data_IF_715428554441
#
_entry.id   IF_715428554441
#
_cell.length_a   1.000
_cell.length_b   1.000
_cell.length_c   1.000
_cell.angle_alpha   90.00
_cell.angle_beta   90.00
_cell.angle_gamma   90.00
#
_symmetry.space_group_name_H-M   'P 1'
#
loop_
_entity.id
_entity.type
_entity.pdbx_description
1 polymer ?
#
# COMPACT_ATOMS: atom_id res chain seq x y z
N UNK A 1 8.02 16.66 -2.52
CA UNK A 1 6.98 16.23 -2.59
C UNK A 1 6.03 17.03 -1.42
N UNK A 2 4.62 17.45 -1.31
CA UNK A 2 4.35 18.44 -0.22
C UNK A 2 3.10 17.24 0.08
N UNK A 3 3.18 16.81 1.38
CA UNK A 3 1.91 15.84 2.28
C UNK A 3 0.83 17.16 3.18
N UNK A 4 -0.36 16.31 2.69
CA UNK A 4 -1.42 17.16 3.78
C UNK A 4 -1.55 15.90 4.48
N UNK A 5 -2.13 15.61 5.56
CA UNK A 5 -3.21 15.13 6.62
C UNK A 5 -4.03 15.84 7.00
N UNK A 6 -5.39 14.92 6.87
CA UNK A 6 -6.72 15.64 7.13
C UNK A 6 -7.21 14.79 8.20
N UNK A 7 -6.90 14.55 9.35
CA UNK A 7 -8.05 14.35 10.51
C UNK A 7 -9.26 14.78 10.98
N UNK A 8 -9.75 13.17 10.56
CA UNK A 8 -11.66 13.51 11.31
C UNK A 8 -11.71 13.15 12.26
N UNK A 9 -12.90 13.39 12.84
CA UNK A 9 -13.25 12.94 14.13
C UNK A 9 -12.61 12.23 15.13
N UNK A 10 -11.30 12.08 14.90
CA UNK A 10 -10.21 11.63 15.88
C UNK A 10 -10.16 11.63 17.22
N UNK A 11 -9.81 11.20 18.49
CA UNK A 11 -9.22 11.99 19.36
C UNK A 11 -7.84 13.17 19.25
N UNK A 12 -7.87 14.19 20.23
CA UNK A 12 -6.69 14.87 20.27
C UNK A 12 -5.32 14.31 20.55
N UNK A 13 -5.40 13.45 21.26
CA UNK A 13 -4.41 12.79 21.43
C UNK A 13 -3.58 11.89 20.53
N UNK A 14 -4.63 11.12 19.26
CA UNK A 14 -3.65 10.40 17.91
C UNK A 14 -3.78 11.49 17.19
N UNK A 15 -4.23 12.69 16.72
CA UNK A 15 -3.55 13.85 16.24
C UNK A 15 -2.05 14.09 16.95
N UNK A 16 -2.20 14.84 18.13
CA UNK A 16 -0.65 14.73 18.63
C UNK A 16 -0.07 14.12 18.72
N UNK A 17 0.01 12.54 18.65
CA UNK A 17 0.88 11.71 18.25
C UNK A 17 1.39 11.38 16.95
N UNK A 18 -0.18 11.75 15.86
CA UNK A 18 1.03 11.70 14.35
C UNK A 18 1.62 12.71 14.25
N UNK A 19 1.44 13.94 14.81
CA UNK A 19 2.45 15.02 14.62
C UNK A 19 3.96 14.92 15.15
N UNK A 20 3.61 14.60 16.29
CA UNK A 20 5.16 13.88 17.48
C UNK A 20 5.86 12.80 16.18
N UNK A 21 5.02 12.03 15.48
CA UNK A 21 5.48 11.01 14.92
C UNK A 21 6.33 11.74 13.85
N UNK A 22 5.85 12.53 13.05
CA UNK A 22 6.12 13.53 11.84
C UNK A 22 7.18 14.15 12.17
N UNK A 23 7.16 14.89 13.43
CA UNK A 23 8.34 15.76 13.74
C UNK A 23 9.68 14.96 14.15
N UNK A 24 9.52 13.38 15.04
CA UNK A 24 10.70 12.72 15.12
C UNK A 24 11.45 12.52 13.65
N UNK A 25 10.64 12.03 12.83
CA UNK A 25 11.11 11.86 11.36
C UNK A 25 11.72 13.24 10.59
N UNK A 26 11.54 13.92 10.89
CA UNK A 26 11.38 15.19 9.95
C UNK A 26 10.89 15.49 9.24
N UNK A 27 9.58 15.08 8.98
CA UNK A 27 8.74 15.37 8.17
C UNK A 27 7.88 15.97 8.14
N UNK A 28 7.68 17.17 9.36
CA UNK A 28 7.14 18.61 9.54
C UNK A 28 7.37 19.87 8.32
N UNK A 29 8.54 19.53 7.88
CA UNK A 29 9.43 20.59 6.71
C UNK A 29 8.22 20.06 5.46
N UNK A 30 8.02 19.35 5.01
CA UNK A 30 6.95 18.88 3.64
C UNK A 30 5.60 18.82 4.37
N UNK A 31 5.28 19.04 5.24
CA UNK A 31 3.91 18.00 5.87
C UNK A 31 2.93 19.03 6.19
N UNK A 32 1.36 19.42 5.97
CA UNK A 32 0.82 20.07 6.67
C UNK A 32 -0.10 19.47 7.43
N UNK A 33 -0.68 19.55 8.55
CA UNK A 33 -1.69 18.29 9.36
C UNK A 33 -3.14 19.87 8.94
N UNK A 34 -4.07 18.92 8.88
CA UNK A 34 -5.59 19.70 8.78
C UNK A 34 -6.11 19.46 10.32
N UNK A 35 -6.78 19.33 10.93
CA UNK A 35 -7.54 18.45 11.88
C UNK A 35 -8.92 19.34 12.43
N UNK A 36 -9.91 18.19 12.21
CA UNK A 36 -11.41 18.61 13.02
C UNK A 36 -11.50 17.39 14.02
N UNK A 37 -11.24 17.56 15.29
CA UNK A 37 -11.25 16.55 16.29
C UNK A 37 -12.55 16.06 16.54
N UNK A 38 -12.55 14.84 17.06
CA UNK A 38 -14.49 14.18 17.59
C UNK A 38 -14.94 15.39 18.48
N UNK A 39 -14.50 16.14 19.06
CA UNK A 39 -15.11 17.32 20.59
C UNK A 39 -15.17 18.71 19.47
N UNK A 40 -15.03 18.66 17.80
CA UNK A 40 -15.34 19.57 17.39
C UNK A 40 -16.80 19.63 16.80
N UNK A 41 -17.25 20.80 16.50
CA UNK A 41 -18.51 20.73 15.58
C UNK A 41 -18.60 20.11 14.86
N UNK A 42 -20.12 19.19 14.11
CA UNK A 42 -19.97 18.87 12.81
C UNK A 42 -19.62 19.71 11.90
N UNK A 43 -19.93 21.26 11.59
CA UNK A 43 -19.73 21.60 10.68
C UNK A 43 -17.95 22.15 10.45
N UNK A 44 -17.65 22.07 11.20
CA UNK A 44 -15.89 21.92 11.50
C UNK A 44 -15.21 20.38 10.79
N UNK A 45 -15.91 19.65 11.20
CA UNK A 45 -15.22 17.88 10.61
C UNK A 45 -16.31 17.71 9.20
N UNK A 46 -16.96 18.30 8.34
CA UNK A 46 -17.29 18.43 7.55
C UNK A 46 -16.61 19.38 6.41
N UNK A 47 -16.25 20.67 6.28
CA UNK A 47 -15.35 21.63 6.02
C UNK A 47 -13.55 21.41 5.74
N UNK A 48 -13.30 20.32 7.05
CA UNK A 48 -12.22 19.89 7.22
C UNK A 48 -11.13 19.47 5.92
N UNK A 49 -12.00 18.47 5.62
CA UNK A 49 -11.59 18.02 4.20
C UNK A 49 -11.18 18.97 2.93
N UNK A 50 -12.41 19.83 2.86
CA UNK A 50 -12.34 21.08 1.63
C UNK A 50 -11.19 21.81 1.74
N UNK A 51 -10.97 22.44 3.17
CA UNK A 51 -9.95 23.27 3.15
C UNK A 51 -8.69 22.14 3.22
N UNK A 52 -8.02 21.06 3.71
CA UNK A 52 -6.99 20.65 3.09
C UNK A 52 -6.60 20.12 2.12
N UNK A 53 -7.95 20.01 1.01
CA UNK A 53 -7.92 19.58 -0.48
C UNK A 53 -7.51 21.06 -1.15
N UNK A 54 -8.15 22.29 -0.65
CA UNK A 54 -7.46 23.55 -1.23
C UNK A 54 -6.14 23.91 -0.82
N UNK A 55 -5.52 23.59 0.06
CA UNK A 55 -3.82 23.66 0.04
C UNK A 55 -3.39 22.77 -0.39
N UNK A 56 -3.83 21.44 -0.81
CA UNK A 56 -3.38 20.81 -1.79
C UNK A 56 -3.38 20.78 -3.09
N UNK A 57 -4.48 21.83 -3.63
CA UNK A 57 -4.28 22.27 -5.00
C UNK A 57 -3.83 23.79 -5.43
N UNK A 58 -3.36 24.23 -3.97
CA UNK A 58 -2.36 25.42 -4.34
C UNK A 58 -1.14 24.96 -4.72
N UNK A 59 -0.38 24.14 -4.37
CA UNK A 59 0.57 23.28 -5.02
C UNK A 59 0.75 22.50 -5.87
N UNK A 60 -0.69 21.98 -6.10
CA UNK A 60 -0.90 21.45 -7.62
C UNK A 60 -0.54 22.56 -8.86
N UNK A 61 -2.06 23.91 -8.62
CA UNK A 61 -2.12 24.56 -9.84
C UNK A 61 -0.90 25.59 -10.09
N UNK A 62 0.64 25.52 -8.80
CA UNK A 62 1.71 25.96 -9.01
C UNK A 62 2.49 24.96 -9.50
N UNK A 63 2.66 24.14 -10.56
CA UNK A 63 3.33 22.57 -10.80
C UNK A 63 4.21 21.62 -9.95
N UNK A 64 3.74 21.92 -8.83
CA UNK A 64 4.08 21.50 -7.58
C UNK A 64 3.59 19.94 -7.42
N UNK A 65 3.97 18.86 -6.55
CA UNK A 65 3.44 17.47 -6.80
C UNK A 65 2.75 17.53 -4.75
N UNK A 66 1.56 17.28 -4.33
CA UNK A 66 1.21 16.52 -3.42
C UNK A 66 0.37 15.67 -3.16
N UNK A 67 0.72 15.11 -2.02
CA UNK A 67 -0.23 14.16 -1.64
C UNK A 67 -1.03 14.44 -0.65
N UNK A 68 -2.23 13.95 -0.71
CA UNK A 68 -3.18 14.51 0.31
C UNK A 68 -4.29 12.91 1.08
N UNK A 69 -4.07 12.66 2.51
CA UNK A 69 -4.54 11.66 3.53
C UNK A 69 -5.99 12.36 3.50
N UNK A 70 -6.90 11.07 3.68
CA UNK A 70 -8.27 11.50 4.31
C UNK A 70 -8.80 10.88 5.66
N UNK A 71 -8.12 11.29 6.82
CA UNK A 71 -8.67 9.72 7.75
C UNK A 71 -9.58 10.76 9.07
N UNK A 72 -10.84 10.22 9.05
CA UNK A 72 -11.03 9.32 7.69
C UNK A 72 -12.44 10.24 7.04
N UNK A 73 -12.84 9.62 6.00
CA UNK A 73 -14.00 10.30 5.11
C UNK A 73 -15.71 9.52 5.55
N UNK A 74 -15.44 8.92 6.36
CA UNK A 74 -16.28 7.71 6.92
C UNK A 74 -17.24 9.26 7.92
N UNK A 75 -16.06 9.24 8.75
CA UNK A 75 -16.56 10.74 9.81
C UNK A 75 -17.03 12.47 9.17
N UNK A 76 -16.76 12.06 8.20
CA UNK A 76 -17.16 13.30 7.40
C UNK A 76 -18.85 13.23 6.82
N UNK A 77 -18.68 11.93 6.25
CA UNK A 77 -20.34 11.56 5.99
C UNK A 77 -21.03 11.92 7.29
N UNK A 78 -20.72 10.87 8.55
CA UNK A 78 -21.24 10.66 9.66
C UNK A 78 -21.33 12.36 10.23
N UNK A 79 -20.84 13.32 9.70
CA UNK A 79 -20.73 14.83 10.56
C UNK A 79 -22.05 15.41 9.58
N UNK A 80 -21.93 15.04 7.94
CA UNK A 80 -22.68 15.61 6.87
C UNK A 80 -23.78 15.24 7.14
N UNK A 81 -24.32 13.46 7.41
CA UNK A 81 -25.57 12.99 8.11
C UNK A 81 -26.27 13.98 9.24
N UNK A 82 -25.57 14.20 10.29
CA UNK A 82 -25.61 14.90 11.38
C UNK A 82 -26.35 16.22 11.07
N UNK A 83 -25.61 17.01 10.18
CA UNK A 83 -26.41 18.35 9.91
C UNK A 83 -27.18 18.17 8.96
N UNK A 84 -27.53 17.39 7.79
CA UNK A 84 -28.76 16.81 6.94
C UNK A 84 -29.80 16.70 8.16
N UNK A 85 -29.62 15.93 9.14
CA UNK A 85 -30.93 15.28 10.12
C UNK A 85 -31.16 16.99 10.69
N UNK A 86 -30.60 17.64 11.61
CA UNK A 86 -30.61 18.72 12.03
C UNK A 86 -31.77 20.12 11.77
N UNK A 87 -30.99 19.89 10.21
CA UNK A 87 -32.02 20.80 8.98
C UNK A 87 -33.27 20.41 8.73
N UNK A 88 -33.58 18.78 9.07
CA UNK A 88 -34.63 18.12 8.83
C UNK A 88 -34.66 18.20 7.28
N UNK A 89 -33.59 17.86 6.52
CA UNK A 89 -33.50 16.99 5.54
C UNK A 89 -33.66 15.58 5.69
N UNK A 90 -34.39 14.99 4.58
CA UNK A 90 -35.25 13.69 4.15
C UNK A 90 -34.30 12.72 4.15
N UNK A 91 -34.06 11.79 5.43
CA UNK A 91 -32.84 10.67 5.29
C UNK A 91 -33.47 9.81 3.58
N UNK A 92 -31.96 9.11 3.33
CA UNK A 92 -31.96 7.98 2.57
C UNK A 92 -31.46 6.67 2.97
N UNK A 93 -30.81 5.89 2.34
CA UNK A 93 -30.00 5.08 2.87
C UNK A 93 -29.25 5.46 4.00
N UNK A 94 -29.50 4.24 4.79
CA UNK A 94 -28.63 4.48 6.18
C UNK A 94 -29.04 5.75 6.85
N UNK A 95 -29.80 6.72 6.52
CA UNK A 95 -30.12 7.76 6.92
C UNK A 95 -29.08 9.00 6.83
N UNK A 96 -28.23 8.30 5.78
CA UNK A 96 -27.80 9.67 4.94
C UNK A 96 -28.26 10.19 4.21
N UNK A 97 -28.37 11.69 3.82
CA UNK A 97 -28.66 12.76 2.70
C UNK A 97 -28.27 12.11 1.13
N UNK A 98 -29.55 12.63 0.29
CA UNK A 98 -29.45 11.65 -1.02
C UNK A 98 -28.40 12.13 -1.74
N UNK A 99 -27.85 13.36 -1.32
CA UNK A 99 -26.88 14.10 -1.71
C UNK A 99 -24.84 13.64 -1.19
N UNK A 100 -25.08 12.29 -0.46
CA UNK A 100 -23.82 11.97 0.56
C UNK A 100 -22.76 11.48 -0.82
N UNK A 101 -23.38 11.21 -1.70
CA UNK A 101 -21.84 10.86 -2.70
C UNK A 101 -21.43 11.97 -3.61
N UNK A 102 -22.44 13.29 -4.09
CA UNK A 102 -21.86 14.34 -4.06
C UNK A 102 -20.52 14.92 -3.25
N UNK A 103 -21.21 14.94 -1.88
CA UNK A 103 -19.92 14.77 -0.94
C UNK A 103 -18.70 14.32 -1.48
N UNK A 104 -18.67 13.27 -1.72
CA UNK A 104 -17.19 12.67 -1.75
C UNK A 104 -16.88 13.00 -2.90
N UNK A 105 -17.64 13.03 -4.25
CA UNK A 105 -17.22 12.84 -5.38
C UNK A 105 -16.63 14.16 -5.59
N UNK A 106 -17.02 15.49 -5.79
CA UNK A 106 -16.60 16.67 -5.53
C UNK A 106 -15.43 17.07 -4.87
N UNK A 107 -15.43 16.34 -3.89
CA UNK A 107 -13.81 16.34 -2.58
C UNK A 107 -12.99 15.29 -3.77
N UNK A 108 -13.09 13.92 -4.00
CA UNK A 108 -12.08 13.74 -4.82
C UNK A 108 -11.79 13.58 -5.86
N UNK A 109 -12.52 14.27 -7.05
CA UNK A 109 -12.38 14.76 -8.59
C UNK A 109 -11.47 15.61 -8.29
N UNK A 110 -11.23 16.46 -7.08
CA UNK A 110 -10.49 17.92 -7.17
C UNK A 110 -8.94 17.42 -6.90
N UNK A 111 -8.66 15.42 -6.80
CA UNK A 111 -7.60 15.35 -7.23
C UNK A 111 -7.12 14.66 -8.59
N UNK A 112 -6.03 15.78 -9.03
CA UNK A 112 -5.68 15.16 -10.34
C UNK A 112 -4.35 15.64 -10.84
N UNK A 113 -4.11 14.61 -11.86
CA UNK A 113 -2.40 15.24 -12.63
C UNK A 113 -2.77 16.78 -12.92
N UNK A 114 -2.33 18.00 -13.48
CA UNK A 114 -2.48 18.34 -14.48
C UNK A 114 -1.56 18.41 -15.81
N UNK A 115 -1.70 18.74 -17.01
CA UNK A 115 -1.23 18.77 -18.06
C UNK A 115 -0.21 19.50 -17.90
N UNK A 116 0.66 19.62 -18.75
CA UNK A 116 2.26 20.39 -19.24
C UNK A 116 2.06 21.78 -19.17
N UNK A 117 0.74 21.80 -20.02
CA UNK A 117 0.67 23.25 -20.61
C UNK A 117 -0.12 23.85 -19.05
N UNK A 118 -0.63 23.10 -18.49
CA UNK A 118 -1.26 23.67 -16.87
C UNK A 118 -0.13 23.85 -15.95
N UNK A 119 1.47 23.64 -16.15
CA UNK A 119 2.50 23.47 -15.10
C UNK A 119 2.84 21.94 -14.65
N UNK A 120 1.93 21.01 -15.42
CA UNK A 120 2.29 19.53 -14.47
C UNK A 120 2.42 19.39 -13.39
N UNK A 121 2.04 20.06 -12.37
CA UNK A 121 1.86 19.52 -11.16
C UNK A 121 0.43 18.20 -10.88
N UNK A 122 0.69 17.50 -9.54
CA UNK A 122 -0.33 16.83 -9.23
C UNK A 122 -1.15 17.06 -8.03
N UNK A 123 -1.88 16.22 -7.64
CA UNK A 123 -2.83 16.08 -6.62
C UNK A 123 -2.85 14.89 -6.40
N UNK A 124 -2.33 13.66 -5.54
CA UNK A 124 -2.97 12.80 -4.86
C UNK A 124 -3.43 12.30 -3.95
N UNK A 125 -4.84 11.81 -4.03
CA UNK A 125 -5.66 11.64 -2.79
C UNK A 125 -5.92 10.18 -2.17
N UNK A 126 -5.59 10.26 -1.57
CA UNK A 126 -5.74 8.57 -0.19
C UNK A 126 -7.33 8.80 0.59
N UNK A 127 -8.12 8.57 0.40
CA UNK A 127 -9.53 8.62 1.06
C UNK A 127 -9.25 7.49 2.25
N UNK A 128 -9.25 7.44 3.39
CA UNK A 128 -9.82 5.97 3.99
C UNK A 128 -11.09 6.06 4.73
N UNK A 129 -11.39 4.91 4.67
CA UNK A 129 -12.85 4.53 4.26
C UNK A 129 -12.88 3.38 6.02
N UNK A 130 -13.56 3.60 6.96
CA UNK A 130 -14.06 2.72 7.91
C UNK A 130 -14.91 1.56 7.48
N UNK A 131 -14.45 0.34 7.57
CA UNK A 131 -15.75 -0.40 7.57
C UNK A 131 -16.09 -1.22 8.94
N UNK A 132 -17.32 -1.29 9.14
CA UNK A 132 -18.31 -2.34 10.05
C UNK A 132 -17.81 -3.76 9.65
N UNK A 133 -17.26 -4.56 10.89
CA UNK A 133 -17.03 -5.60 10.59
C UNK A 133 -16.71 -6.25 8.53
N UNK A 134 -15.65 -5.60 8.64
CA UNK A 134 -15.26 -5.64 6.93
C UNK A 134 -16.54 -5.62 5.71
N UNK A 135 -17.63 -5.13 5.95
CA UNK A 135 -18.81 -5.23 4.75
C UNK A 135 -18.18 -3.72 4.16
N UNK A 136 -17.46 -3.96 2.91
CA UNK A 136 -17.64 -3.07 1.73
C UNK A 136 -18.64 -2.95 0.93
N UNK A 137 -19.86 -3.57 1.32
CA UNK A 137 -20.78 -3.66 0.39
C UNK A 137 -21.96 -1.92 1.24
N UNK A 138 -21.51 -1.89 2.28
CA UNK A 138 -22.09 -0.48 2.66
C UNK A 138 -21.87 0.60 2.06
N UNK A 139 -23.11 1.05 2.64
CA UNK A 139 -23.32 2.80 1.48
C UNK A 139 -22.12 3.30 0.87
N UNK A 140 -21.42 3.77 2.34
CA UNK A 140 -20.36 5.07 1.92
C UNK A 140 -18.79 4.11 1.14
N UNK A 141 -18.87 3.36 1.64
CA UNK A 141 -17.50 2.05 0.95
C UNK A 141 -17.70 1.49 -0.25
N UNK A 142 -19.32 1.78 -0.74
CA UNK A 142 -19.31 1.39 -2.24
C UNK A 142 -19.13 2.66 -2.90
N UNK A 143 -20.09 3.44 -2.47
CA UNK A 143 -19.76 4.91 -3.03
C UNK A 143 -18.55 5.72 -3.55
N UNK A 144 -17.47 5.22 -2.15
CA UNK A 144 -16.18 5.77 -2.78
C UNK A 144 -15.41 4.52 -3.55
N UNK A 145 -15.43 3.49 -3.41
CA UNK A 145 -15.32 2.86 -4.41
C UNK A 145 -15.21 3.14 -5.93
N UNK A 146 -16.54 3.77 -5.80
CA UNK A 146 -16.53 4.17 -7.10
C UNK A 146 -16.46 5.40 -7.57
N UNK A 147 -16.16 5.96 -6.75
CA UNK A 147 -15.57 7.45 -6.84
C UNK A 147 -13.87 7.44 -7.76
N UNK A 148 -13.32 6.37 -6.70
CA UNK A 148 -11.49 6.40 -6.61
C UNK A 148 -11.28 5.51 -7.67
N UNK A 149 -10.02 5.62 -8.27
CA UNK A 149 -9.15 4.49 -8.70
C UNK A 149 -8.91 3.32 -8.70
N UNK A 150 -9.54 3.00 -7.67
CA UNK A 150 -9.20 1.61 -6.91
C UNK A 150 -9.41 1.61 -5.05
N UNK A 151 -8.71 0.04 -4.83
CA UNK A 151 -8.76 0.39 -2.83
C UNK A 151 -7.78 -0.40 -2.76
N UNK A 152 -7.40 -0.10 -1.55
CA UNK A 152 -6.38 -1.09 -0.96
C UNK A 152 -7.34 -1.59 0.26
N UNK A 153 -7.79 -2.91 0.76
CA UNK A 153 -8.46 -3.31 1.36
C UNK A 153 -7.16 -3.90 2.39
N UNK A 154 -7.71 -3.81 3.29
CA UNK A 154 -7.07 -4.25 4.84
C UNK A 154 -8.08 -5.40 5.85
N UNK A 155 -7.36 -6.18 5.65
CA UNK A 155 -7.92 -7.19 6.57
C UNK A 155 -7.48 -7.48 8.05
N UNK A 156 -8.77 -7.32 9.29
CA UNK A 156 -8.25 -8.15 10.48
C UNK A 156 -7.96 -9.39 10.75
N UNK A 157 -8.26 -10.45 9.79
CA UNK A 157 -7.35 -11.37 9.95
C UNK A 157 -6.40 -11.81 9.62
N UNK A 158 -5.56 -11.44 8.61
CA UNK A 158 -4.55 -11.00 8.18
C UNK A 158 -3.48 -10.06 8.98
N UNK A 159 -3.98 -9.36 9.25
CA UNK A 159 -3.21 -8.31 10.94
C UNK A 159 -2.75 -9.97 11.98
N UNK A 160 -3.62 -10.25 12.48
CA UNK A 160 -4.04 -11.31 13.43
C UNK A 160 -2.76 -12.59 13.00
N UNK A 161 -3.30 -13.00 11.80
CA UNK A 161 -1.89 -14.07 11.18
C UNK A 161 -0.96 -13.70 11.44
N UNK A 162 -0.09 -12.33 11.24
CA UNK A 162 1.32 -12.17 11.36
C UNK A 162 1.64 -11.08 9.72
N UNK A 163 0.40 -11.48 9.32
CA UNK A 163 0.78 -10.36 7.82
C UNK A 163 0.25 -9.30 7.96
N UNK A 164 1.07 -8.98 7.45
CA UNK A 164 1.73 -6.81 7.97
C UNK A 164 2.28 -6.56 6.56
N UNK A 165 1.98 -5.47 5.64
CA UNK A 165 0.72 -4.88 5.81
C UNK A 165 -0.21 -5.92 5.77
N UNK A 166 -1.07 -5.82 6.50
CA UNK A 166 -2.57 -6.69 6.49
C UNK A 166 -3.24 -6.37 4.93
N UNK A 167 -2.79 -6.63 4.11
CA UNK A 167 -3.38 -6.20 2.55
C UNK A 167 -3.83 -7.34 1.84
N UNK A 168 -5.00 -7.45 1.34
CA UNK A 168 -5.49 -8.39 0.90
C UNK A 168 -5.43 -8.28 -0.51
N UNK A 169 -4.35 -8.95 -1.23
CA UNK A 169 -4.43 -8.63 -2.99
C UNK A 169 -5.22 -8.85 -3.67
N UNK A 170 -6.58 -10.09 -3.04
CA UNK A 170 -7.50 -10.38 -3.81
C UNK A 170 -8.50 -9.40 -4.39
N UNK A 171 -8.99 -8.54 -3.17
CA UNK A 171 -9.79 -7.44 -3.44
C UNK A 171 -9.09 -6.59 -3.83
N UNK A 172 -8.38 -5.76 -3.85
CA UNK A 172 -6.90 -4.35 -3.99
C UNK A 172 -6.96 -4.72 -5.34
N UNK A 173 -7.41 -3.29 -5.85
CA UNK A 173 -7.34 -3.24 -7.09
C UNK A 173 -7.02 -2.05 -7.50
N UNK A 174 -6.30 -1.80 -8.24
CA UNK A 174 -5.61 -0.46 -8.83
C UNK A 174 -6.13 -0.37 -10.23
N UNK A 175 -6.93 1.09 -10.53
CA UNK A 175 -6.82 1.01 -12.29
C UNK A 175 -5.95 1.85 -13.10
N UNK A 176 -4.91 2.77 -12.34
CA UNK A 176 -4.00 3.01 -12.76
C UNK A 176 -2.51 2.55 -12.48
N UNK A 177 -2.53 2.07 -11.87
CA UNK A 177 -1.02 1.56 -11.18
C UNK A 177 0.18 0.77 -12.09
N UNK A 178 -0.92 -0.13 -13.05
CA UNK A 178 0.43 -0.84 -13.90
C UNK A 178 0.71 0.41 -14.78
N UNK A 179 -0.05 1.33 -15.11
CA UNK A 179 0.95 2.77 -15.86
C UNK A 179 1.82 3.31 -15.05
N UNK A 180 1.38 3.76 -13.64
CA UNK A 180 2.37 4.07 -13.35
C UNK A 180 4.16 3.47 -12.86
N UNK A 181 3.87 1.86 -12.80
CA UNK A 181 4.95 1.01 -12.71
C UNK A 181 6.38 1.90 -13.80
N UNK A 182 7.25 1.72 -13.00
CA UNK A 182 8.51 1.69 -14.44
C UNK A 182 8.25 -0.04 -14.85
N UNK A 183 9.53 0.25 -16.04
CA UNK A 183 9.27 -1.12 -16.93
C UNK A 183 9.71 -2.54 -15.85
N UNK A 184 10.63 -2.05 -15.10
CA UNK A 184 10.98 -3.82 -14.51
C UNK A 184 9.99 -4.00 -13.23
N UNK A 185 9.49 -3.46 -13.06
CA UNK A 185 8.83 -3.50 -12.01
C UNK A 185 7.22 -4.16 -12.21
N UNK A 186 6.81 -3.20 -13.83
CA UNK A 186 5.53 -4.29 -14.25
C UNK A 186 5.57 -5.53 -14.97
N UNK A 187 6.89 -5.54 -15.15
CA UNK A 187 7.55 -6.83 -15.52
C UNK A 187 7.49 -7.62 -14.37
N UNK A 188 8.08 -7.90 -13.37
CA UNK A 188 8.03 -8.31 -12.56
C UNK A 188 6.94 -9.10 -11.57
N UNK A 189 6.37 -7.24 -11.01
CA UNK A 189 4.61 -7.62 -10.59
C UNK A 189 3.86 -8.09 -11.04
N UNK A 190 3.68 -8.35 -12.55
CA UNK A 190 2.86 -8.60 -13.24
C UNK A 190 2.33 -9.94 -13.25
N UNK A 191 3.33 -11.35 -12.60
CA UNK A 191 3.18 -12.56 -12.78
C UNK A 191 2.83 -12.48 -11.32
N UNK A 192 3.35 -11.48 -10.31
CA UNK A 192 2.98 -11.66 -8.98
C UNK A 192 1.70 -12.03 -8.20
N UNK A 193 1.02 -11.37 -8.90
CA UNK A 193 -0.62 -11.62 -8.80
C UNK A 193 -1.44 -12.67 -8.88
N UNK A 194 -0.99 -13.65 -10.22
CA UNK A 194 -1.52 -14.79 -10.24
C UNK A 194 -0.50 -15.70 -9.43
N UNK A 195 0.89 -16.02 -8.84
CA UNK A 195 1.10 -16.82 -8.24
C UNK A 195 0.98 -16.36 -7.05
N UNK A 196 0.41 -15.63 -6.19
CA UNK A 196 -0.36 -15.52 -5.18
C UNK A 196 -1.90 -15.91 -5.17
N UNK A 197 -2.39 -15.81 -6.28
CA UNK A 197 -3.79 -16.27 -6.14
C UNK A 197 -3.56 -17.78 -6.52
N UNK A 198 -3.21 -18.33 -6.70
CA UNK A 198 -2.80 -20.15 -7.24
C UNK A 198 -2.29 -20.57 -6.09
N UNK A 199 -1.24 -19.74 -5.32
CA UNK A 199 -0.82 -19.82 -3.82
C UNK A 199 -1.76 -20.03 -3.19
N UNK A 200 -2.69 -19.14 -2.84
CA UNK A 200 -3.97 -18.82 -2.11
C UNK A 200 -5.10 -20.35 -2.12
N UNK A 201 -5.04 -20.54 -3.77
CA UNK A 201 -6.14 -21.97 -4.26
C UNK A 201 -5.75 -23.25 -3.13
N UNK A 202 -4.12 -23.33 -3.84
CA UNK A 202 -3.30 -24.39 -2.92
C UNK A 202 -3.33 -24.54 -1.75
N UNK A 203 -3.29 -23.41 -0.90
CA UNK A 203 -2.96 -23.15 0.83
C UNK A 203 -4.85 -23.79 0.97
N UNK A 204 -5.88 -23.48 0.60
CA UNK A 204 -6.93 -23.84 0.71
C UNK A 204 -6.90 -25.23 0.57
N UNK A 205 -6.84 -26.31 -0.52
CA UNK A 205 -6.88 -27.31 -0.65
C UNK A 205 -5.92 -28.59 0.32
N UNK A 206 -4.84 -27.42 0.78
CA UNK A 206 -3.75 -28.39 1.57
C UNK A 206 -4.55 -28.86 3.06
N UNK A 207 -5.07 -26.93 2.88
CA UNK A 207 -5.81 -27.53 4.32
C UNK A 207 -7.09 -28.61 4.80
N UNK A 208 -7.66 -29.21 3.47
CA UNK A 208 -8.93 -30.23 3.33
C UNK A 208 -7.91 -31.51 3.50
N UNK A 209 -6.49 -32.04 3.73
CA UNK A 209 -5.74 -33.12 3.49
C UNK A 209 -5.78 -33.74 2.69
N UNK A 210 -5.97 -33.51 1.25
CA UNK A 210 -5.69 -33.30 -0.52
C UNK A 210 -3.75 -33.67 -0.36
N UNK A 211 -3.51 -34.74 -0.79
CA UNK A 211 -2.25 -34.93 -1.55
C UNK A 211 -1.91 -34.20 -2.48
N UNK A 212 -1.14 -33.04 -2.26
CA UNK A 212 -0.63 -32.51 -3.55
C UNK A 212 0.68 -32.82 -4.46
N UNK A 213 -0.16 -33.28 -5.56
CA UNK A 213 1.39 -33.38 -6.61
C UNK A 213 2.51 -32.57 -5.69
N UNK A 214 3.59 -33.01 -6.76
CA UNK A 214 5.20 -32.47 -6.76
C UNK A 214 5.32 -30.98 -7.28
N UNK A 215 4.17 -30.75 -8.47
CA UNK A 215 4.43 -29.35 -9.01
C UNK A 215 3.69 -28.48 -8.13
N UNK A 216 2.54 -28.71 -7.55
CA UNK A 216 1.88 -28.29 -6.57
C UNK A 216 2.33 -27.74 -5.13
N UNK A 217 3.08 -28.71 -4.46
CA UNK A 217 3.62 -28.29 -3.44
C UNK A 217 4.62 -27.64 -3.92
N UNK A 218 5.63 -27.37 -4.79
CA UNK A 218 6.70 -26.54 -5.19
C UNK A 218 6.15 -25.00 -5.38
N UNK A 219 4.94 -25.13 -6.02
CA UNK A 219 3.96 -23.86 -6.23
C UNK A 219 4.00 -23.37 -4.59
N UNK A 220 3.15 -24.18 -3.39
CA UNK A 220 3.10 -23.82 -2.74
C UNK A 220 4.34 -23.21 -1.89
N UNK A 221 5.63 -24.04 -1.77
CA UNK A 221 6.29 -23.93 -0.61
C UNK A 221 6.67 -22.66 -1.52
N UNK A 222 6.98 -21.78 -2.47
CA UNK A 222 7.49 -20.99 -3.23
C UNK A 222 6.51 -19.62 -2.67
N UNK A 223 4.88 -19.90 -2.86
CA UNK A 223 4.15 -18.80 -2.29
C UNK A 223 4.46 -18.29 -0.77
N UNK A 224 4.37 -19.69 -0.13
CA UNK A 224 4.74 -19.57 1.26
C UNK A 224 6.04 -17.87 1.56
N UNK A 225 6.99 -18.59 0.48
CA UNK A 225 8.24 -17.39 0.50
C UNK A 225 7.94 -16.17 0.12
N UNK A 226 6.96 -15.82 -0.99
CA UNK A 226 6.60 -14.64 -1.71
C UNK A 226 5.44 -14.13 -0.23
N UNK A 227 4.68 -14.75 0.67
CA UNK A 227 3.91 -14.30 1.62
C UNK A 227 5.21 -13.12 2.55
N UNK A 228 6.42 -14.24 2.74
CA UNK A 228 7.42 -13.58 3.59
C UNK A 228 7.88 -12.36 3.37
N UNK A 229 8.25 -12.67 2.36
CA UNK A 229 9.01 -11.03 1.65
C UNK A 229 8.26 -9.86 1.03
N UNK A 230 6.67 -10.24 0.81
CA UNK A 230 5.79 -9.25 1.06
C UNK A 230 5.77 -8.63 2.82
N UNK A 231 5.94 -9.17 3.24
CA UNK A 231 5.59 -8.50 4.93
C UNK A 231 6.98 -7.33 5.18
N UNK A 232 6.59 -6.27 5.59
CA UNK A 232 6.93 -5.36 5.65
C UNK A 232 7.32 -4.60 6.88
N UNK A 233 8.29 -4.32 7.81
CA UNK A 233 7.61 -3.78 9.11
C UNK A 233 7.33 -2.19 8.87
N UNK A 234 6.90 -1.34 9.68
CA UNK A 234 6.48 -0.33 10.10
C UNK A 234 7.41 0.59 9.79
N UNK A 235 7.53 1.80 9.08
CA UNK A 235 8.20 2.98 9.17
C UNK A 235 9.54 2.54 8.67
N UNK A 236 9.60 1.54 7.78
CA UNK A 236 10.74 1.11 7.19
C UNK A 236 10.30 0.83 5.25
N UNK A 237 10.11 1.88 4.54
CA UNK A 237 10.23 2.49 3.47
C UNK A 237 11.38 1.46 2.65
N UNK A 238 11.36 0.81 1.51
CA UNK A 238 12.23 0.09 0.67
C UNK A 238 12.03 1.09 -1.04
N UNK A 239 13.71 1.45 -1.29
CA UNK A 239 13.60 2.16 -2.25
C UNK A 239 13.03 1.25 -3.42
N UNK A 240 12.52 1.38 -4.77
CA UNK A 240 12.35 0.93 -5.89
C UNK A 240 13.13 -0.02 -6.42
N UNK A 241 14.62 0.43 -6.63
CA UNK A 241 15.47 -0.44 -6.60
C UNK A 241 15.59 -2.30 -5.69
N UNK A 242 15.70 -1.75 -4.21
CA UNK A 242 15.67 -2.87 -3.25
C UNK A 242 14.20 -4.23 -3.31
N UNK A 243 12.99 -3.16 -3.80
CA UNK A 243 11.74 -3.48 -4.22
C UNK A 243 11.49 -4.86 -5.51
N UNK A 244 12.62 -3.77 -6.62
CA UNK A 244 12.82 -4.80 -7.59
C UNK A 244 13.64 -6.20 -7.38
N UNK A 245 14.58 -5.69 -6.67
CA UNK A 245 15.68 -7.06 -6.25
C UNK A 245 15.03 -7.92 -5.69
N UNK A 246 14.23 -7.86 -4.40
CA UNK A 246 13.48 -9.01 -3.28
C UNK A 246 12.62 -9.52 -4.57
N UNK A 247 11.57 -8.74 -5.00
CA UNK A 247 10.63 -9.46 -5.86
C UNK A 247 10.82 -10.00 -6.84
N UNK A 248 11.79 -9.81 -7.59
CA UNK A 248 12.69 -11.09 -8.73
C UNK A 248 13.49 -12.02 -7.94
N UNK A 249 13.94 -12.07 -6.96
CA UNK A 249 14.85 -13.00 -6.15
C UNK A 249 13.63 -14.13 -5.91
N UNK A 250 12.26 -13.66 -5.35
CA UNK A 250 11.22 -14.35 -5.30
C UNK A 250 10.26 -15.01 -6.28
N UNK A 251 10.27 -14.28 -7.57
CA UNK A 251 9.50 -15.28 -8.63
C UNK A 251 10.76 -15.21 -10.26
N UNK A 252 12.03 -15.41 -9.69
CA UNK A 252 12.38 -15.64 -10.77
C UNK A 252 12.52 -17.28 -10.80
N UNK A 253 12.95 -17.33 -12.24
CA UNK A 253 12.86 -19.19 -12.43
C UNK A 253 13.57 -20.19 -12.09
N UNK A 254 15.08 -19.36 -11.54
CA UNK A 254 15.91 -19.44 -10.86
C UNK A 254 15.71 -20.34 -9.74
N UNK A 255 14.86 -20.12 -8.62
CA UNK A 255 14.40 -20.23 -7.67
C UNK A 255 15.36 -20.33 -6.59
N UNK A 256 15.91 -18.80 -6.73
CA UNK A 256 16.63 -18.48 -5.91
C UNK A 256 16.41 -18.16 -4.32
N UNK A 257 15.44 -18.54 -3.88
CA UNK A 257 14.79 -18.53 -2.15
C UNK A 257 14.11 -20.20 -1.83
N UNK A 258 13.74 -21.05 -3.24
CA UNK A 258 13.47 -21.99 -3.08
C UNK A 258 14.38 -23.17 -2.00
N UNK A 259 15.35 -22.79 -1.83
CA UNK A 259 16.23 -23.58 -0.75
C UNK A 259 16.33 -22.66 0.89
N UNK A 260 16.15 -21.82 0.73
CA UNK A 260 15.85 -20.67 1.90
C UNK A 260 14.98 -21.39 3.16
N UNK A 261 15.30 -21.58 3.91
CA UNK A 261 13.72 -22.09 5.41
C UNK A 261 12.88 -20.98 5.32
N UNK A 262 11.66 -20.91 4.97
CA UNK A 262 10.76 -19.81 5.85
C UNK A 262 10.99 -18.66 6.48
N UNK A 263 11.34 -19.10 7.93
CA UNK A 263 11.90 -18.52 8.92
C UNK A 263 12.93 -17.90 8.42
N UNK A 264 13.90 -18.69 7.43
CA UNK A 264 14.98 -17.00 7.57
C UNK A 264 14.85 -16.18 6.15
N UNK A 265 13.41 -16.03 5.79
CA UNK A 265 13.40 -15.26 4.23
C UNK A 265 13.50 -13.63 4.71
N UNK A 266 13.34 -13.35 6.05
CA UNK A 266 13.36 -12.30 6.53
C UNK A 266 14.51 -11.51 7.28
N UNK A 267 15.62 -12.94 7.39
CA UNK A 267 17.26 -12.44 7.25
C UNK A 267 17.82 -12.59 6.11
N UNK A 268 17.05 -13.27 5.23
CA UNK A 268 17.82 -13.43 3.90
C UNK A 268 17.76 -11.90 3.08
N UNK A 269 16.49 -11.59 3.78
CA UNK A 269 16.05 -9.90 2.42
C UNK A 269 17.12 -8.98 3.33
N UNK A 270 17.11 -8.65 5.08
CA UNK A 270 17.77 -7.71 5.56
C UNK A 270 19.63 -7.99 5.08
N UNK A 271 20.07 -9.07 5.17
CA UNK A 271 21.43 -9.08 4.43
C UNK A 271 21.55 -9.63 3.30
N UNK A 272 21.00 -9.43 2.05
CA UNK A 272 20.71 -9.04 1.34
C UNK A 272 21.06 -7.64 0.62
N UNK A 273 19.59 -7.01 1.51
CA UNK A 273 20.07 -5.08 1.18
C UNK A 273 21.29 -4.87 1.69
N UNK A 274 21.69 -5.43 2.51
CA UNK A 274 23.72 -4.93 3.90
C UNK A 274 23.72 -5.22 2.66
N UNK A 275 23.96 -6.27 1.85
CA UNK A 275 25.02 -6.94 0.67
C UNK A 275 25.21 -5.93 -0.50
N UNK A 276 23.79 -4.98 -1.10
CA UNK A 276 24.32 -4.68 -1.77
C UNK A 276 23.83 -2.80 -1.50
N UNK A 277 23.62 -2.58 -0.26
CA UNK A 277 24.17 -0.98 0.28
C UNK A 277 25.55 -1.51 0.49
N UNK A 278 26.76 -2.22 0.63
CA UNK A 278 27.72 -1.93 1.13
C UNK A 278 28.26 -1.74 -0.43
N UNK A 279 27.88 -2.00 -1.70
CA UNK A 279 28.23 -1.88 -3.24
C UNK A 279 27.28 -1.13 -3.88
N UNK A 280 27.47 0.13 -3.73
CA UNK A 280 26.17 0.91 -4.01
C UNK A 280 25.94 1.15 -5.89
N UNK A 281 26.85 0.60 -6.58
CA UNK A 281 27.37 0.14 -7.54
C UNK A 281 26.01 -0.52 -8.12
N UNK A 282 25.62 -0.93 -7.75
CA UNK A 282 24.17 -2.52 -7.57
C UNK A 282 22.98 -1.41 -7.57
N UNK A 283 23.18 -0.89 -6.91
CA UNK A 283 21.43 -0.02 -6.73
C UNK A 283 21.62 0.59 -7.38
N UNK A 284 22.65 1.74 -8.22
CA UNK A 284 22.43 2.91 -9.47
C UNK A 284 22.60 1.27 -10.67
N UNK A 285 22.96 0.43 -10.69
CA UNK A 285 22.96 0.39 -12.60
C UNK A 285 21.44 -0.82 -12.36
N UNK A 286 20.76 -0.95 -10.73
CA UNK A 286 19.46 -1.62 -11.08
C UNK A 286 18.66 0.03 -11.49
N UNK A 287 18.77 1.11 -10.91
CA UNK A 287 17.92 1.79 -10.91
C UNK A 287 17.93 2.66 -12.89
N UNK A 288 19.57 2.59 -13.33
CA UNK A 288 19.77 3.12 -14.65
C UNK A 288 19.20 2.14 -15.72
N UNK A 289 19.00 0.38 -15.42
CA UNK A 289 18.32 -0.25 -16.32
C UNK A 289 16.79 -0.89 -16.19
N UNK A 290 16.06 -0.59 -14.96
CA UNK A 290 14.57 -0.65 -14.36
C UNK A 290 13.75 0.20 -15.44
N UNK A 291 14.28 1.10 -16.24
CA UNK A 291 13.14 2.69 -16.78
C UNK A 291 13.03 2.34 -17.90
N UNK A 292 13.88 1.13 -18.73
CA UNK A 292 14.09 0.63 -19.91
C UNK A 292 13.63 -1.41 -20.13
N UNK A 293 12.31 -0.87 -21.34
CA UNK A 293 12.06 -2.26 -21.24
C UNK A 293 12.83 -3.33 -22.18
N UNK A 294 14.03 -2.68 -23.19
CA UNK A 294 14.80 -3.11 -23.93
C UNK A 294 15.53 -3.85 -22.80
N UNK A 295 16.31 -2.97 -21.83
CA UNK A 295 17.24 -3.50 -20.50
C UNK A 295 16.94 -4.57 -19.60
N UNK A 296 15.39 -5.32 -20.20
CA UNK A 296 14.83 -5.90 -19.00
C UNK A 296 15.87 -7.44 -18.91
N UNK A 297 15.97 -7.79 -20.00
CA UNK A 297 16.76 -9.11 -19.87
C UNK A 297 18.24 -9.36 -19.21
N UNK A 298 18.91 -7.96 -20.18
CA UNK A 298 20.50 -7.52 -19.20
C UNK A 298 20.12 -7.36 -17.69
N UNK A 299 18.94 -6.47 -16.71
CA UNK A 299 18.89 -6.38 -15.78
C UNK A 299 18.70 -7.79 -15.11
N UNK A 300 17.90 -8.73 -15.67
CA UNK A 300 17.78 -9.77 -15.06
C UNK A 300 18.97 -10.58 -15.03
N UNK A 301 19.50 -10.95 -15.93
CA UNK A 301 20.95 -11.70 -16.13
C UNK A 301 22.18 -10.77 -14.90
N UNK A 302 22.15 -9.54 -15.07
CA UNK A 302 22.62 -8.88 -13.37
C UNK A 302 21.95 -9.32 -11.85
N UNK A 303 21.04 -9.16 -12.11
CA UNK A 303 20.24 -9.64 -10.81
C UNK A 303 20.32 -10.95 -10.27
N UNK A 304 20.31 -11.66 -11.01
CA UNK A 304 20.98 -13.07 -10.82
C UNK A 304 22.55 -13.74 -10.68
N UNK A 305 23.47 -12.49 -11.19
CA UNK A 305 24.91 -12.19 -10.43
C UNK A 305 24.62 -11.72 -9.32
N UNK A 306 24.32 -10.92 -9.04
CA UNK A 306 24.42 -9.91 -7.59
C UNK A 306 23.37 -10.69 -6.38
N UNK A 307 22.24 -11.16 -6.83
CA UNK A 307 22.35 -12.89 -6.15
C UNK A 307 23.03 -13.77 -5.83
N UNK A 308 23.43 -14.23 -7.18
CA UNK A 308 24.16 -15.26 -7.15
C UNK A 308 25.14 -15.72 -6.42
N UNK A 309 26.21 -14.00 -6.10
CA UNK A 309 27.17 -13.74 -5.39
C UNK A 309 27.28 -13.86 -3.79
N UNK A 310 25.95 -12.71 -3.57
CA UNK A 310 25.47 -13.20 -2.33
C UNK A 310 24.98 -14.37 -1.60
N UNK A 311 24.34 -14.90 -2.71
CA UNK A 311 24.27 -17.05 -2.04
C UNK A 311 25.25 -17.40 -1.48
N UNK A 312 26.35 -17.30 -2.12
CA UNK A 312 27.41 -17.92 -1.42
C UNK A 312 28.14 -17.17 -0.24
N UNK A 313 27.78 -16.28 0.48
CA UNK A 313 28.32 -15.31 1.58
C UNK A 313 26.72 -15.82 2.66
N UNK A 314 25.63 -16.16 2.05
CA UNK A 314 24.64 -16.48 3.16
C UNK A 314 24.48 -18.04 2.98
N UNK A 315 24.89 -18.64 4.53
CA UNK A 315 24.53 -19.15 4.85
C UNK A 315 23.20 -19.60 5.95
N UNK A 316 22.10 -20.29 5.37
CA UNK A 316 20.82 -20.70 6.10
C UNK A 316 21.43 -21.50 7.25
N UNK A 317 20.83 -21.19 8.40
CA UNK A 317 20.87 -22.30 9.73
C UNK A 317 19.78 -22.99 9.70
N UNK A 318 19.89 -24.27 10.11
CA UNK A 318 19.22 -25.74 10.17
C UNK A 318 17.96 -25.13 10.90
N UNK A 319 17.01 -25.50 10.33
CA UNK A 319 15.75 -24.65 11.50
C UNK A 319 15.81 -25.41 12.64
N UNK A 320 15.55 -24.76 13.58
CA UNK A 320 15.68 -25.55 15.27
C UNK A 320 14.47 -25.91 15.37
N UNK A 321 14.72 -27.82 14.83
CA UNK A 321 13.08 -28.17 15.62
C UNK A 321 12.52 -27.61 16.92
N UNK A 322 11.07 -26.77 16.63
CA UNK A 322 10.75 -26.25 17.65
C UNK A 322 10.50 -27.42 18.70
N UNK A 323 11.06 -27.52 20.02
CA UNK A 323 10.72 -28.79 21.34
C UNK A 323 9.30 -28.37 21.39
N UNK A 324 8.47 -29.20 20.98
CA UNK A 324 7.14 -29.31 21.72
C UNK A 324 7.16 -30.06 22.92
N UNK A 325 6.69 -28.62 23.59
CA UNK A 325 6.36 -28.58 25.22
C UNK A 325 5.38 -28.42 25.29
#
# INVERSE_FOLDING_TARGET
MICVYVGLGQKRSTVAQIVKTLEDAGAMEYSVVVAATASEPAPLQFLAPYTGCAMGEFFRDTGMHALIVYDDLSKQAQAYRQLSLLLRRPPGREAYPGDVFYLHSRLLERAAKMSDEQGGGSLTALPIIETQAGDVSAYIPTNVISITDGQIYLETDLFFAGIRPAVNVGISVSRVGGSAQIAAMKAIAGTLRLTMAQYRELAAFAQFGSELDKASQDSLNRGVRMVEILKQVQYAPLSVEKQILILYAGTSPKGHLDKVPVPEVQRYERELFAFVEATPEILTTIAAKATNKKAFKELTEYMDKVIGDFAKTFSAQPAQKAKAS
#
